data_IF_683823513000
#
_entry.id   IF_683823513000
#
_cell.length_a   1.000
_cell.length_b   1.000
_cell.length_c   1.000
_cell.angle_alpha   90.00
_cell.angle_beta   90.00
_cell.angle_gamma   90.00
#
_symmetry.space_group_name_H-M   'P 1'
#
loop_
_entity.id
_entity.type
_entity.pdbx_description
1 polymer ?
#
# COMPACT_ATOMS: atom_id res chain seq x y z
N UNK A 1 -5.78 -9.12 5.05
CA UNK A 1 -4.97 -8.74 4.06
C UNK A 1 -5.22 -8.83 3.19
N UNK A 2 -5.38 -8.10 1.99
CA UNK A 2 -5.32 -7.82 0.64
C UNK A 2 -4.03 -7.43 0.16
N UNK A 3 -3.65 -8.56 -1.11
CA UNK A 3 -2.28 -8.36 -1.78
C UNK A 3 -2.24 -8.52 -3.09
N UNK A 4 -1.64 -7.80 -4.07
CA UNK A 4 -1.39 -8.18 -5.23
C UNK A 4 -1.27 -9.89 -5.55
N UNK A 5 -1.17 -9.78 -6.90
CA UNK A 5 -0.71 -11.29 -7.67
C UNK A 5 0.41 -11.32 -8.01
N UNK A 6 1.61 -11.02 -7.29
CA UNK A 6 2.82 -11.33 -7.25
C UNK A 6 3.51 -12.87 -6.73
N UNK A 7 4.21 -13.60 -7.72
CA UNK A 7 4.39 -14.71 -7.03
C UNK A 7 5.10 -15.20 -5.58
N UNK A 8 5.73 -13.85 -5.53
CA UNK A 8 6.57 -14.12 -3.96
C UNK A 8 5.21 -13.86 -2.93
N UNK A 9 4.20 -13.28 -3.12
CA UNK A 9 2.55 -12.98 -2.05
C UNK A 9 2.31 -14.64 -1.55
N UNK A 10 2.39 -15.28 -3.16
CA UNK A 10 1.91 -17.12 -3.09
C UNK A 10 2.67 -18.08 -2.05
N UNK A 11 3.58 -17.61 -1.62
CA UNK A 11 4.46 -18.07 -1.06
C UNK A 11 3.79 -18.91 0.38
N UNK A 12 3.78 -20.60 0.71
CA UNK A 12 3.49 -20.65 1.88
C UNK A 12 3.56 -20.36 3.42
N UNK A 13 4.68 -19.97 3.36
CA UNK A 13 5.77 -18.98 4.41
C UNK A 13 4.38 -17.88 4.68
N UNK A 14 4.18 -17.23 3.58
CA UNK A 14 3.44 -16.00 3.67
C UNK A 14 1.81 -16.18 3.96
N UNK A 15 1.44 -16.82 3.41
CA UNK A 15 -0.01 -17.65 3.83
C UNK A 15 0.11 -18.09 5.65
N UNK A 16 1.08 -18.86 6.31
CA UNK A 16 0.95 -19.34 7.49
C UNK A 16 1.01 -18.01 8.07
N UNK A 17 2.39 -16.91 8.09
CA UNK A 17 2.40 -16.08 8.62
C UNK A 17 1.23 -14.98 8.61
N UNK A 18 0.40 -14.80 8.04
CA UNK A 18 -1.14 -14.32 7.88
C UNK A 18 -1.85 -14.83 8.54
N UNK A 19 -1.81 -16.27 8.56
CA UNK A 19 -2.90 -16.80 9.21
C UNK A 19 -2.73 -16.99 10.59
N UNK A 20 -1.46 -16.79 11.23
CA UNK A 20 -1.04 -17.21 12.25
C UNK A 20 -1.22 -15.88 13.22
N UNK A 21 -1.32 -14.70 12.44
CA UNK A 21 -1.79 -13.68 13.26
C UNK A 21 -3.55 -13.16 13.15
N UNK A 22 -3.96 -14.47 12.80
CA UNK A 22 -5.04 -14.40 13.06
C UNK A 22 -6.00 -13.54 11.83
N UNK A 23 -5.55 -13.19 10.48
CA UNK A 23 -5.68 -12.59 9.59
C UNK A 23 -6.25 -13.55 8.10
N UNK A 24 -7.17 -13.07 7.68
CA UNK A 24 -7.75 -13.37 6.47
C UNK A 24 -6.45 -12.91 4.99
N UNK A 25 -6.09 -13.89 3.92
CA UNK A 25 -5.62 -13.20 2.58
C UNK A 25 -6.11 -13.17 1.51
N UNK A 26 -6.69 -12.28 0.81
CA UNK A 26 -7.27 -12.25 -0.53
C UNK A 26 -6.16 -11.87 -1.37
N UNK A 27 -6.20 -12.24 -2.30
CA UNK A 27 -5.25 -11.73 -3.93
C UNK A 27 -6.31 -11.19 -4.65
N UNK A 28 -5.90 -10.07 -5.26
CA UNK A 28 -5.95 -9.19 -5.74
C UNK A 28 -6.55 -10.19 -7.10
N UNK A 29 -7.34 -9.80 -8.03
CA UNK A 29 -8.02 -10.38 -9.62
C UNK A 29 -6.64 -9.74 -10.41
N UNK A 30 -5.94 -10.79 -11.16
CA UNK A 30 -5.15 -9.92 -12.49
C UNK A 30 -5.56 -8.75 -12.85
N UNK A 31 -4.97 -7.84 -13.36
CA UNK A 31 -4.69 -6.53 -13.78
C UNK A 31 -6.00 -5.52 -12.41
N UNK A 32 -5.97 -5.68 -11.75
CA UNK A 32 -7.31 -5.06 -10.93
C UNK A 32 -6.41 -3.56 -9.88
N UNK A 33 -5.67 -2.69 -10.84
CA UNK A 33 -5.11 -1.78 -9.85
C UNK A 33 -6.25 -1.08 -9.08
N UNK A 34 -7.13 -0.76 -9.27
CA UNK A 34 -8.32 0.24 -9.18
C UNK A 34 -8.96 -0.80 -7.63
N UNK A 35 -8.89 -2.14 -7.74
CA UNK A 35 -9.03 -2.74 -6.35
C UNK A 35 -7.89 -2.66 -5.58
N UNK A 36 -6.73 -2.02 -5.64
CA UNK A 36 -5.36 -1.95 -4.98
C UNK A 36 -5.53 -0.62 -4.09
N UNK A 37 -5.62 -0.30 -2.64
CA UNK A 37 -6.26 1.38 -1.98
C UNK A 37 -4.78 1.75 -2.02
N UNK A 38 -3.67 1.15 -2.13
CA UNK A 38 -2.21 1.25 -1.71
C UNK A 38 -1.79 2.61 -3.40
N UNK A 39 -2.81 2.34 -4.47
CA UNK A 39 -2.26 2.82 -5.63
C UNK A 39 -2.24 4.13 -5.79
N UNK A 40 -3.61 4.51 -4.71
CA UNK A 40 -3.68 5.91 -4.58
C UNK A 40 -2.80 6.69 -4.01
N UNK A 41 -2.14 6.12 -2.67
CA UNK A 41 -1.32 6.45 -1.50
C UNK A 41 0.22 6.76 -2.44
N UNK A 42 0.61 5.30 -3.30
CA UNK A 42 1.45 5.86 -3.78
C UNK A 42 1.66 7.13 -4.92
N UNK A 43 0.52 7.19 -5.23
CA UNK A 43 0.23 8.20 -6.34
C UNK A 43 0.89 9.39 -5.47
N UNK A 44 0.54 9.71 -4.70
CA UNK A 44 0.51 10.77 -3.97
C UNK A 44 2.11 10.79 -3.26
N UNK A 45 2.32 9.88 -3.05
CA UNK A 45 3.70 9.79 -2.54
C UNK A 45 4.91 9.94 -3.55
N UNK A 46 4.42 9.31 -4.39
CA UNK A 46 5.26 9.56 -6.18
C UNK A 46 4.96 12.01 -6.41
N UNK A 47 4.14 11.83 -6.29
CA UNK A 47 4.33 13.36 -6.41
C UNK A 47 5.31 13.86 -5.66
N UNK A 48 4.88 13.64 -4.08
CA UNK A 48 5.70 14.42 -3.23
C UNK A 48 7.32 14.41 -3.09
N UNK A 49 7.38 13.28 -3.70
CA UNK A 49 9.13 12.51 -3.85
C UNK A 49 9.69 12.88 -5.18
N UNK A 50 8.73 13.73 -6.03
CA UNK A 50 9.46 13.90 -7.45
C UNK A 50 9.67 15.62 -7.13
N UNK A 51 8.77 16.15 -6.09
CA UNK A 51 9.11 17.44 -5.34
C UNK A 51 10.50 17.70 -4.65
N UNK A 52 10.44 16.47 -3.74
CA UNK A 52 11.95 16.60 -3.02
C UNK A 52 13.04 16.29 -3.67
N UNK A 53 13.05 15.59 -4.77
CA UNK A 53 14.15 15.29 -5.53
C UNK A 53 15.44 14.80 -5.22
N UNK A 54 15.56 13.19 -4.00
CA UNK A 54 16.62 13.14 -3.00
C UNK A 54 17.79 12.30 -4.12
N UNK A 55 18.77 12.83 -3.56
CA UNK A 55 20.21 12.42 -4.79
C UNK A 55 20.98 11.08 -3.45
N UNK A 56 20.38 11.03 -2.78
CA UNK A 56 21.35 9.83 -1.67
C UNK A 56 19.99 8.61 -0.85
N UNK A 57 20.54 7.60 -0.92
CA UNK A 57 19.71 6.18 -0.19
C UNK A 57 18.96 7.37 1.00
N UNK A 58 19.58 7.67 1.78
CA UNK A 58 19.75 8.17 3.23
C UNK A 58 18.83 9.47 3.08
N UNK A 59 18.94 10.75 2.20
CA UNK A 59 17.58 11.67 1.94
C UNK A 59 16.83 11.12 1.44
N UNK A 60 16.56 10.06 0.58
CA UNK A 60 15.39 8.99 0.16
C UNK A 60 14.88 8.92 1.49
N UNK A 61 15.51 7.99 2.11
CA UNK A 61 14.67 7.66 3.14
C UNK A 61 13.87 9.22 4.06
N UNK A 62 14.68 9.87 4.40
CA UNK A 62 14.31 10.59 5.19
C UNK A 62 13.33 11.48 4.69
N UNK A 63 12.89 11.64 3.43
CA UNK A 63 12.18 12.30 2.36
C UNK A 63 10.93 11.79 2.74
N UNK A 64 11.17 10.14 2.13
CA UNK A 64 10.18 9.20 3.07
C UNK A 64 9.11 9.67 3.52
N UNK A 65 10.06 9.36 5.25
CA UNK A 65 9.44 9.54 6.12
C UNK A 65 8.87 10.80 6.60
N UNK A 66 9.31 11.95 5.87
CA UNK A 66 8.74 13.44 6.07
C UNK A 66 7.24 13.36 5.53
N UNK A 67 7.18 12.67 4.46
CA UNK A 67 6.15 12.75 3.61
C UNK A 67 5.06 11.74 4.17
N UNK A 68 5.16 10.82 4.72
CA UNK A 68 4.50 9.51 5.15
C UNK A 68 3.64 10.37 6.58
N UNK A 69 4.08 11.86 7.19
CA UNK A 69 3.67 12.28 7.87
C UNK A 69 2.12 13.04 7.68
N UNK A 70 2.22 13.38 5.93
CA UNK A 70 1.17 14.01 4.96
C UNK A 70 0.00 13.39 4.99
N UNK A 71 0.00 12.03 5.38
CA UNK A 71 -1.32 10.86 5.21
C UNK A 71 -2.04 11.28 6.30
N UNK A 72 -3.03 11.59 6.43
CA UNK A 72 -4.43 11.53 7.35
C UNK A 72 -4.81 10.52 7.68
N UNK A 73 -5.65 9.83 8.71
CA UNK A 73 -5.99 8.69 8.69
C UNK A 73 -7.48 8.84 8.16
N UNK A 74 -8.42 9.96 8.08
CA UNK A 74 -9.27 10.25 6.90
C UNK A 74 -9.34 9.73 5.44
N UNK A 75 -8.11 10.14 5.28
CA UNK A 75 -7.62 10.09 3.34
C UNK A 75 -7.17 8.62 3.53
N UNK A 76 -6.65 7.97 4.28
CA UNK A 76 -6.27 7.08 4.10
C UNK A 76 -7.78 5.39 4.12
N UNK A 77 -8.46 6.05 5.10
CA UNK A 77 -9.83 5.47 4.93
C UNK A 77 -10.51 6.17 3.39
N UNK A 78 -10.67 7.13 2.83
CA UNK A 78 -10.86 7.36 1.69
C UNK A 78 -10.10 6.90 0.63
N UNK A 79 -9.36 6.40 0.65
CA UNK A 79 -8.69 4.96 -0.12
C UNK A 79 -8.86 3.75 0.20
N UNK A 80 -9.48 2.91 0.86
CA UNK A 80 -9.81 2.36 1.10
C UNK A 80 -11.66 2.42 1.01
N UNK A 81 -12.30 3.31 1.13
CA UNK A 81 -13.88 3.61 0.62
C UNK A 81 -13.84 3.25 -0.83
N UNK A 82 -12.56 4.27 -2.35
CA UNK A 82 -12.28 4.16 -3.09
C UNK A 82 -11.78 3.38 -3.65
N UNK A 83 -11.36 2.29 -3.04
CA UNK A 83 -10.80 0.82 -4.16
C UNK A 83 -12.16 -0.41 -3.73
N UNK A 84 -13.30 0.20 -2.84
CA UNK A 84 -14.93 -0.59 -2.48
C UNK A 84 -14.73 -1.97 -1.31
N UNK A 85 -13.81 -1.10 -0.31
CA UNK A 85 -13.82 -2.10 0.99
C UNK A 85 -14.37 -1.39 2.14
N UNK A 86 -15.13 -0.28 2.08
CA UNK A 86 -15.89 0.71 2.39
C UNK A 86 -17.28 0.21 2.84
N UNK A 87 -17.56 -1.00 2.14
CA UNK A 87 -19.54 -1.31 2.34
C UNK A 87 -19.10 -2.90 2.84
N UNK A 88 -19.53 -1.81 4.73
CA UNK A 88 -20.48 -2.63 5.46
C UNK A 88 -21.85 -2.13 5.86
#
# INVERSE_FOLDING_TARGET
MVMGNLGSHKSQAVRQAIRSAGAHLLFLPPYSPDLNPIEQAFAKLKHWMRTAAPRSRDTLWRSVGTILNRFTPDECANYLKNAGYASV
#
